data_IF_858962231162
#
_entry.id   IF_858962231162
#
_cell.length_a   1.000
_cell.length_b   1.000
_cell.length_c   1.000
_cell.angle_alpha   90.00
_cell.angle_beta   90.00
_cell.angle_gamma   90.00
#
_symmetry.space_group_name_H-M   'P 1'
#
loop_
_entity.id
_entity.type
_entity.pdbx_description
1 polymer ?
#
# COMPACT_ATOMS: atom_id res chain seq x y z
N UNK A 1 -6.76 -4.80 -8.00
CA UNK A 1 -5.61 -4.30 -8.57
C UNK A 1 -5.51 -3.09 -9.16
N UNK A 2 -6.56 -2.42 -9.44
CA UNK A 2 -6.40 -0.63 -9.46
C UNK A 2 -5.98 -0.08 -8.74
N UNK A 3 -6.69 -0.50 -7.02
CA UNK A 3 -5.78 0.51 -6.31
C UNK A 3 -4.53 0.46 -6.23
N UNK A 4 -4.23 -0.05 -6.45
CA UNK A 4 -2.41 -0.60 -6.40
C UNK A 4 -0.98 0.43 -7.30
N UNK A 5 -2.06 0.31 -8.69
CA UNK A 5 -1.54 1.34 -9.61
C UNK A 5 -1.93 2.65 -9.18
N UNK A 6 -3.27 3.02 -8.25
CA UNK A 6 -3.44 4.36 -8.28
C UNK A 6 -1.90 4.92 -6.97
N UNK A 7 -1.56 3.75 -5.98
CA UNK A 7 -0.95 4.03 -5.21
C UNK A 7 0.09 4.40 -5.97
N UNK A 8 0.87 4.03 -6.29
CA UNK A 8 1.95 4.13 -7.04
C UNK A 8 2.18 5.67 -7.99
N UNK A 9 0.64 5.71 -8.71
CA UNK A 9 0.44 6.94 -9.53
C UNK A 9 0.85 7.98 -8.41
N UNK A 10 0.00 7.73 -7.49
CA UNK A 10 0.31 9.77 -6.33
C UNK A 10 1.42 9.69 -6.18
N UNK A 11 2.00 8.42 -5.80
CA UNK A 11 3.51 8.63 -5.01
C UNK A 11 4.37 9.32 -6.37
N UNK A 12 4.09 8.51 -7.71
CA UNK A 12 5.12 9.14 -8.49
C UNK A 12 4.86 10.64 -8.60
N UNK A 13 3.46 11.23 -8.64
CA UNK A 13 3.17 12.77 -8.65
C UNK A 13 3.70 13.44 -6.91
N UNK A 14 3.50 12.74 -6.31
CA UNK A 14 4.63 13.72 -4.58
C UNK A 14 6.05 13.98 -5.50
N UNK A 15 6.50 12.71 -6.03
CA UNK A 15 8.20 13.16 -6.23
C UNK A 15 8.25 13.74 -7.06
N UNK A 16 7.41 13.75 -8.44
CA UNK A 16 7.60 14.45 -9.15
C UNK A 16 7.33 16.59 -8.81
N UNK A 17 6.52 16.77 -8.00
CA UNK A 17 6.04 17.86 -7.34
C UNK A 17 6.92 18.48 -6.07
N UNK A 18 7.72 17.45 -5.70
CA UNK A 18 9.20 17.70 -4.94
C UNK A 18 8.55 17.24 -3.34
N UNK A 19 7.02 16.96 -3.35
CA UNK A 19 5.89 17.06 -2.17
C UNK A 19 6.61 15.48 -1.29
N UNK A 20 7.51 14.67 -2.17
CA UNK A 20 7.43 13.28 -1.20
C UNK A 20 8.92 13.77 -0.06
N UNK A 21 8.26 13.24 0.90
CA UNK A 21 9.19 12.97 1.95
C UNK A 21 10.26 11.47 2.65
N UNK A 22 11.43 11.87 2.91
CA UNK A 22 12.14 10.74 3.83
C UNK A 22 11.34 9.49 4.41
N UNK A 23 10.40 10.26 5.33
CA UNK A 23 9.39 9.28 6.13
C UNK A 23 8.18 8.62 5.23
N UNK A 24 7.34 9.84 4.29
CA UNK A 24 6.70 8.46 3.70
C UNK A 24 7.43 7.53 2.81
N UNK A 25 8.64 7.45 2.22
CA UNK A 25 9.24 6.65 1.60
C UNK A 25 9.55 5.39 2.61
N UNK A 26 10.41 5.84 4.09
CA UNK A 26 10.00 4.53 4.94
C UNK A 26 8.89 4.02 4.77
N UNK A 27 8.02 4.98 5.05
CA UNK A 27 6.04 3.84 5.14
C UNK A 27 5.95 3.65 4.10
N UNK A 28 6.42 3.73 2.77
CA UNK A 28 6.08 2.98 1.97
C UNK A 28 6.97 1.26 1.66
N UNK A 29 7.91 1.09 2.38
CA UNK A 29 8.85 0.00 2.58
C UNK A 29 7.71 -0.57 3.79
N UNK A 30 7.70 -0.13 4.64
CA UNK A 30 7.11 -0.50 6.26
C UNK A 30 5.44 -1.43 5.57
N UNK A 31 5.00 -0.67 4.98
CA UNK A 31 3.40 -0.98 4.23
C UNK A 31 3.51 -2.49 3.20
N UNK A 32 4.89 -2.32 2.31
CA UNK A 32 4.94 -3.76 1.72
C UNK A 32 5.26 -4.74 3.18
N UNK A 33 6.22 -5.00 3.35
CA UNK A 33 6.53 -5.53 5.07
C UNK A 33 5.21 -6.31 5.94
N UNK A 34 4.66 -5.50 5.96
CA UNK A 34 3.26 -5.23 7.07
C UNK A 34 2.67 -6.11 5.59
N UNK A 35 2.10 -5.85 4.65
CA UNK A 35 1.52 -6.67 3.84
C UNK A 35 2.17 -8.37 3.54
N UNK A 36 3.47 -8.35 3.37
CA UNK A 36 4.10 -9.67 3.56
C UNK A 36 3.84 -10.33 4.78
N UNK A 37 3.95 -9.95 5.64
CA UNK A 37 3.67 -10.36 7.07
C UNK A 37 2.18 -11.13 7.05
N UNK A 38 0.64 -10.20 6.88
CA UNK A 38 -0.01 -10.47 6.58
C UNK A 38 -0.51 -12.08 6.06
N UNK A 39 0.54 -11.89 4.64
CA UNK A 39 0.39 -12.81 3.53
C UNK A 39 0.89 -13.98 4.67
N UNK A 40 2.23 -14.09 4.82
CA UNK A 40 2.52 -15.17 5.58
C UNK A 40 1.40 -15.70 6.68
N UNK A 41 0.79 -15.06 7.46
CA UNK A 41 -0.05 -15.37 8.36
C UNK A 41 -1.45 -15.69 8.41
N UNK A 42 -2.28 -15.59 6.82
CA UNK A 42 -2.59 -16.17 6.13
C UNK A 42 -2.27 -17.55 5.78
N UNK A 43 -1.24 -17.98 4.89
CA UNK A 43 -0.69 -18.81 4.34
C UNK A 43 -0.82 -19.81 5.86
N UNK A 44 -0.17 -19.51 6.76
CA UNK A 44 0.48 -20.22 7.74
C UNK A 44 -1.39 -21.07 8.92
N UNK A 45 -2.46 -20.03 8.73
CA UNK A 45 -3.81 -20.63 9.13
C UNK A 45 -4.22 -21.33 8.33
N UNK A 46 -3.14 -21.80 7.15
CA UNK A 46 -4.40 -22.57 5.93
C UNK A 46 -5.27 -22.19 5.14
N UNK A 47 -4.60 -20.77 4.92
CA UNK A 47 -5.65 -19.88 4.03
C UNK A 47 -5.02 -20.13 2.38
N UNK A 48 -5.88 -19.70 1.73
CA UNK A 48 -5.58 -20.11 0.09
C UNK A 48 -4.79 -18.83 -0.74
N UNK A 49 -4.75 -18.49 -1.61
CA UNK A 49 -3.95 -17.50 -2.77
C UNK A 49 -5.12 -16.05 -2.69
N UNK A 50 -6.20 -16.90 -2.66
CA UNK A 50 -7.13 -16.13 -3.55
C UNK A 50 -7.50 -14.98 -1.69
N UNK A 51 -7.40 -15.64 -0.68
CA UNK A 51 -7.69 -14.88 0.62
C UNK A 51 -6.15 -13.69 0.94
N UNK A 52 -5.14 -13.94 0.05
CA UNK A 52 -4.22 -13.06 0.19
C UNK A 52 -4.25 -12.15 -0.99
N UNK A 53 -4.49 -12.33 -1.95
CA UNK A 53 -4.94 -11.10 -3.18
C UNK A 53 -6.19 -10.16 -1.87
N UNK A 54 -7.03 -10.67 -1.52
CA UNK A 54 -8.40 -9.77 -1.24
C UNK A 54 -7.44 -8.86 -0.32
N UNK A 55 -7.11 -10.15 0.77
CA UNK A 55 -6.11 -9.07 2.14
C UNK A 55 -5.55 -8.08 1.15
N UNK A 56 -4.71 -8.60 0.43
CA UNK A 56 -3.36 -7.39 -0.26
C UNK A 56 -4.37 -5.94 -0.67
N UNK A 57 -5.64 -6.37 -1.27
CA UNK A 57 -6.52 -5.24 -2.09
C UNK A 57 -6.99 -4.43 -1.19
N UNK A 58 -7.49 -4.88 0.45
CA UNK A 58 -8.17 -3.99 1.46
C UNK A 58 -6.67 -2.61 1.70
N UNK A 59 -5.53 -3.49 1.87
CA UNK A 59 -4.21 -2.94 2.44
C UNK A 59 -3.94 -1.67 1.43
N UNK A 60 -4.27 -2.10 -0.09
CA UNK A 60 -4.12 -0.99 -0.96
C UNK A 60 -5.29 -0.04 -1.62
N UNK A 61 -5.87 -0.80 -1.13
CA UNK A 61 -7.58 0.60 -0.74
C UNK A 61 -7.23 1.60 0.18
N UNK A 62 -7.13 1.07 1.64
CA UNK A 62 -6.60 1.86 2.78
C UNK A 62 -5.00 2.87 2.51
N UNK A 63 -4.31 2.39 1.58
CA UNK A 63 -3.08 3.24 1.37
C UNK A 63 -3.73 4.26 0.24
N UNK A 64 -4.28 4.03 -0.61
CA UNK A 64 -4.93 5.32 -1.52
C UNK A 64 -5.60 6.20 -0.91
N UNK A 65 -6.92 5.81 0.48
CA UNK A 65 -7.47 6.86 1.40
C UNK A 65 -6.76 7.58 1.70
N UNK A 66 -5.50 7.27 2.47
CA UNK A 66 -4.59 7.50 3.26
C UNK A 66 -4.04 8.87 1.87
N UNK A 67 -3.38 8.17 1.45
CA UNK A 67 -2.14 9.15 0.23
C UNK A 67 -3.49 10.60 -0.44
N UNK A 68 -4.46 9.80 -0.77
CA UNK A 68 -5.31 10.73 -0.98
C UNK A 68 -5.99 11.90 -0.36
N UNK A 69 -5.92 11.53 1.05
CA UNK A 69 -5.90 12.67 2.72
C UNK A 69 -4.72 13.26 2.57
N UNK A 70 -3.30 12.75 2.20
CA UNK A 70 -2.50 13.58 2.35
C UNK A 70 -2.22 15.13 1.67
N UNK A 71 -2.46 14.53 0.11
CA UNK A 71 -2.47 15.71 -1.17
C UNK A 71 -3.42 17.01 -1.01
N UNK A 72 -4.59 16.78 -0.13
CA UNK A 72 -5.61 18.14 0.03
C UNK A 72 -4.92 18.52 1.01
N UNK A 73 -3.78 18.39 1.91
CA UNK A 73 -2.89 19.54 2.38
C UNK A 73 -1.73 20.19 1.72
#
# INVERSE_FOLDING_TARGET
MADAARVIEIRLRMMALGKSTPAEMFLMVSEKMNAMEEAKAIIARGGNPSLVIENYQKIVAANVARLSGTQNV
#
